data_IF_630526938590
#
_entry.id   IF_630526938590
#
_cell.length_a   1.000
_cell.length_b   1.000
_cell.length_c   1.000
_cell.angle_alpha   90.00
_cell.angle_beta   90.00
_cell.angle_gamma   90.00
#
_symmetry.space_group_name_H-M   'P 1'
#
loop_
_entity.id
_entity.type
_entity.pdbx_description
1 polymer ?
#
# COMPACT_ATOMS: atom_id res chain seq x y z
N UNK A 1 -6.54 19.48 -20.03
CA UNK A 1 -7.36 18.13 -20.94
C UNK A 1 -5.96 17.00 -20.79
N UNK A 2 -6.04 16.04 -20.20
CA UNK A 2 -5.10 14.82 -20.13
C UNK A 2 -5.44 14.24 -21.11
N UNK A 3 -4.75 13.21 -21.85
CA UNK A 3 -4.48 12.11 -22.60
C UNK A 3 -5.32 11.33 -22.18
N UNK A 4 -5.22 11.07 -20.87
CA UNK A 4 -6.34 10.09 -20.24
C UNK A 4 -7.86 10.39 -20.43
N UNK A 5 -8.38 11.43 -20.30
CA UNK A 5 -9.58 12.36 -20.43
C UNK A 5 -10.28 11.80 -21.78
N UNK A 6 -9.42 11.43 -22.66
CA UNK A 6 -10.00 10.61 -23.97
C UNK A 6 -10.23 9.25 -24.16
N UNK A 7 -9.49 8.50 -22.82
CA UNK A 7 -9.43 7.28 -23.37
C UNK A 7 -11.06 6.84 -22.78
N UNK A 8 -12.10 5.63 -23.22
CA UNK A 8 -12.96 5.66 -22.84
C UNK A 8 -13.11 5.17 -21.86
N UNK A 9 -12.48 3.82 -21.64
CA UNK A 9 -12.06 3.13 -20.00
C UNK A 9 -12.09 4.08 -19.24
N UNK A 10 -11.04 5.25 -19.21
CA UNK A 10 -10.80 5.94 -17.84
C UNK A 10 -12.27 6.68 -17.64
N UNK A 11 -12.79 6.83 -18.19
CA UNK A 11 -14.23 7.62 -18.70
C UNK A 11 -15.32 6.74 -17.96
N UNK A 12 -15.31 5.82 -18.00
CA UNK A 12 -16.18 4.61 -17.66
C UNK A 12 -15.82 4.46 -16.35
N UNK A 13 -14.12 4.37 -15.92
CA UNK A 13 -14.27 3.68 -14.57
C UNK A 13 -14.52 5.25 -13.63
N UNK A 14 -14.62 6.48 -13.92
CA UNK A 14 -14.98 7.53 -13.06
C UNK A 14 -16.23 7.74 -13.43
N UNK A 15 -17.26 7.59 -14.03
CA UNK A 15 -18.56 7.82 -14.34
C UNK A 15 -19.28 7.45 -13.26
N UNK A 16 -20.26 7.96 -12.22
CA UNK A 16 -20.61 7.19 -11.10
C UNK A 16 -22.24 6.25 -11.82
N UNK A 17 -22.49 7.00 -12.87
CA UNK A 17 -23.58 6.76 -13.39
C UNK A 17 -23.49 5.18 -14.76
N UNK A 18 -22.13 5.19 -14.83
CA UNK A 18 -21.88 3.67 -15.74
C UNK A 18 -21.37 2.38 -14.91
N UNK A 19 -22.39 1.72 -15.85
CA UNK A 19 -22.93 0.18 -14.84
C UNK A 19 -22.00 -1.02 -16.12
N UNK A 20 -21.25 -2.03 -15.67
CA UNK A 20 -20.61 -2.85 -16.25
C UNK A 20 -22.02 -3.61 -16.98
N UNK A 21 -21.36 -3.55 -18.20
CA UNK A 21 -22.61 -5.20 -19.19
C UNK A 21 -21.93 -6.24 -18.98
N UNK A 22 -21.77 -6.41 -18.36
CA UNK A 22 -21.18 -7.76 -17.61
C UNK A 22 -21.53 -8.60 -16.41
N UNK A 23 -21.78 -7.68 -15.49
CA UNK A 23 -22.18 -7.92 -13.91
C UNK A 23 -23.20 -6.75 -13.44
N UNK A 24 -23.24 -5.54 -14.41
CA UNK A 24 -23.97 -4.73 -13.43
C UNK A 24 -23.34 -3.92 -12.28
N UNK A 25 -21.47 -4.17 -12.54
CA UNK A 25 -20.46 -3.46 -11.42
C UNK A 25 -20.76 -1.93 -11.30
N UNK A 26 -20.32 -1.32 -10.93
CA UNK A 26 -20.04 0.50 -10.88
C UNK A 26 -18.37 0.47 -10.35
N UNK A 27 -17.55 1.73 -10.67
CA UNK A 27 -16.81 1.95 -10.10
C UNK A 27 -16.58 3.72 -9.73
N UNK A 28 -16.16 3.96 -8.39
CA UNK A 28 -15.80 4.97 -8.37
C UNK A 28 -14.56 5.71 -8.57
N UNK A 29 -14.02 5.32 -9.62
CA UNK A 29 -12.53 6.02 -9.68
C UNK A 29 -11.17 4.84 -8.99
N UNK A 30 -10.68 5.52 -8.40
CA UNK A 30 -9.11 4.93 -7.95
C UNK A 30 -9.78 4.47 -6.22
N UNK A 31 -9.19 3.17 -6.75
CA UNK A 31 -8.88 2.53 -5.09
C UNK A 31 -7.77 2.17 -4.31
N UNK A 32 -7.39 2.36 -2.95
CA UNK A 32 -5.81 1.69 -2.63
C UNK A 32 -5.51 0.34 -2.59
N UNK A 33 -4.73 -0.17 -2.43
CA UNK A 33 -4.61 -1.67 -2.03
C UNK A 33 -3.75 -1.94 -0.69
N UNK A 34 -4.14 -2.34 0.37
CA UNK A 34 -3.70 -2.71 1.36
C UNK A 34 -3.59 -4.24 2.19
N UNK A 35 -2.54 -4.16 2.44
CA UNK A 35 -2.48 -6.10 2.72
C UNK A 35 -2.45 -5.83 3.99
N UNK A 36 -3.54 -7.16 4.47
CA UNK A 36 -3.56 -7.64 6.13
C UNK A 36 -2.45 -7.79 7.11
N UNK A 37 -1.43 -8.56 6.39
CA UNK A 37 -0.43 -8.67 6.98
C UNK A 37 1.07 -8.75 6.01
N UNK A 38 2.10 -9.34 6.64
CA UNK A 38 3.56 -9.43 6.00
C UNK A 38 3.05 -10.36 5.68
N UNK A 39 3.89 -11.29 4.40
CA UNK A 39 3.45 -12.74 3.87
C UNK A 39 4.17 -13.41 4.59
N UNK A 40 5.38 -13.47 5.87
CA UNK A 40 5.48 -14.12 6.32
C UNK A 40 5.08 -14.48 7.68
N UNK A 41 3.69 -13.65 7.71
CA UNK A 41 2.75 -13.99 9.46
C UNK A 41 2.22 -15.28 9.00
N UNK A 42 2.02 -16.35 9.94
CA UNK A 42 1.60 -17.44 9.53
C UNK A 42 0.40 -17.85 9.88
N UNK A 43 -0.14 -16.79 10.95
CA UNK A 43 -1.49 -17.26 11.78
C UNK A 43 -2.85 -17.17 11.11
N UNK A 44 -2.74 -16.60 10.20
CA UNK A 44 -3.61 -16.43 9.34
C UNK A 44 -4.66 -15.02 9.41
N UNK A 45 -5.48 -14.34 8.76
CA UNK A 45 -6.14 -13.14 8.52
C UNK A 45 -6.32 -12.05 9.82
N UNK A 46 -6.08 -10.92 10.47
CA UNK A 46 -6.49 -11.10 11.87
C UNK A 46 -7.97 -10.78 11.48
N UNK A 47 -9.26 -10.79 12.45
CA UNK A 47 -10.75 -10.23 12.24
C UNK A 47 -10.59 -9.43 12.58
N UNK A 48 -11.83 -8.61 11.51
CA UNK A 48 -12.25 -7.82 11.50
C UNK A 48 -12.38 -6.99 12.71
N UNK A 49 -13.46 -7.53 13.62
CA UNK A 49 -13.72 -7.15 14.65
C UNK A 49 -12.94 -6.91 15.82
N UNK A 50 -11.98 -7.71 15.62
CA UNK A 50 -10.53 -7.60 16.78
C UNK A 50 -9.21 -6.13 16.63
N UNK A 51 -9.11 -5.42 17.08
CA UNK A 51 -7.79 -4.74 16.84
C UNK A 51 -6.57 -5.75 17.13
N UNK A 52 -6.08 -6.53 18.00
CA UNK A 52 -4.83 -7.88 17.71
C UNK A 52 -5.66 -8.90 17.18
N UNK A 53 -4.59 -9.63 16.65
CA UNK A 53 -4.63 -11.37 16.40
C UNK A 53 -3.07 -11.46 17.69
N UNK A 54 -3.29 -11.95 18.93
CA UNK A 54 -1.75 -12.99 18.96
C UNK A 54 -1.95 -14.17 18.84
N UNK A 55 -1.02 -14.82 18.88
CA UNK A 55 -0.76 -16.13 18.76
C UNK A 55 0.85 -16.63 19.48
N UNK A 56 0.98 -16.57 20.54
CA UNK A 56 1.82 -17.02 21.38
C UNK A 56 2.63 -15.91 21.63
N UNK A 57 4.02 -15.37 21.24
CA UNK A 57 4.19 -14.32 21.42
C UNK A 57 4.12 -13.31 20.13
N UNK A 58 3.99 -13.80 18.84
CA UNK A 58 3.48 -13.33 17.57
C UNK A 58 2.23 -12.33 17.96
N UNK A 59 2.36 -11.07 17.01
CA UNK A 59 1.09 -10.22 17.20
C UNK A 59 1.21 -9.77 16.35
N UNK A 60 -0.15 -9.44 15.54
CA UNK A 60 -0.75 -8.75 14.55
C UNK A 60 -1.68 -7.41 14.62
N UNK A 61 -1.62 -6.08 14.38
CA UNK A 61 -2.43 -5.68 15.00
C UNK A 61 -2.72 -4.62 13.31
N UNK A 62 -3.47 -3.56 13.26
CA UNK A 62 -3.50 -2.58 11.82
C UNK A 62 -2.72 -2.15 11.48
N UNK A 63 -1.20 -1.76 12.26
CA UNK A 63 -0.01 -1.11 12.19
C UNK A 63 0.89 -1.67 12.58
N UNK A 64 1.22 -2.60 13.37
CA UNK A 64 1.82 -3.12 13.81
C UNK A 64 1.90 -4.78 13.83
N UNK A 65 3.52 -5.18 13.50
CA UNK A 65 3.44 -6.71 13.75
C UNK A 65 4.96 -7.36 14.01
N UNK A 66 4.65 -8.32 14.96
CA UNK A 66 5.64 -9.01 15.06
C UNK A 66 5.67 -10.52 15.29
N UNK A 67 6.90 -10.95 14.63
CA UNK A 67 7.13 -12.50 14.58
C UNK A 67 8.18 -12.92 15.22
N UNK A 68 8.34 -13.66 16.32
CA UNK A 68 9.51 -13.93 16.82
C UNK A 68 10.23 -12.50 17.10
N UNK A 69 11.37 -12.30 16.75
CA UNK A 69 12.47 -11.59 16.39
C UNK A 69 12.36 -10.12 15.74
N UNK A 70 11.54 -10.59 14.85
CA UNK A 70 11.04 -9.71 13.37
C UNK A 70 9.87 -8.89 14.04
N UNK A 71 10.46 -7.23 13.63
CA UNK A 71 9.17 -6.43 13.65
C UNK A 71 8.89 -5.93 11.93
N UNK A 72 7.19 -5.56 12.10
CA UNK A 72 7.52 -5.02 10.54
C UNK A 72 6.30 -3.50 11.11
N UNK A 73 6.49 -2.59 10.53
CA UNK A 73 5.61 -1.70 10.07
C UNK A 73 4.69 -1.59 9.05
N UNK A 74 3.56 -0.86 9.32
CA UNK A 74 2.83 -0.55 7.88
C UNK A 74 2.99 0.96 7.22
N UNK A 75 3.45 0.50 6.27
CA UNK A 75 4.06 1.89 5.26
C UNK A 75 3.23 2.05 4.27
N UNK A 76 3.21 3.37 3.74
CA UNK A 76 2.65 3.95 2.35
C UNK A 76 3.39 3.85 1.57
N UNK A 77 3.22 3.46 0.45
CA UNK A 77 3.47 3.62 -0.84
C UNK A 77 2.76 4.61 -2.02
N UNK A 78 3.25 5.50 -2.04
CA UNK A 78 2.64 6.74 -2.93
C UNK A 78 2.66 6.18 -4.70
N UNK A 79 2.13 5.47 -6.03
CA UNK A 79 2.25 5.93 -7.17
C UNK A 79 1.29 6.88 -7.92
N UNK A 80 2.19 7.76 -8.00
CA UNK A 80 1.63 8.59 -9.00
C UNK A 80 0.38 8.17 -10.34
N UNK A 81 -0.41 8.21 -10.31
CA UNK A 81 -1.00 8.00 -12.18
C UNK A 81 -0.96 8.98 -13.06
N UNK A 82 0.06 8.63 -13.87
CA UNK A 82 0.44 9.68 -14.79
C UNK A 82 -0.80 10.01 -16.29
N UNK A 83 -0.57 11.72 -16.42
CA UNK A 83 -1.95 12.12 -16.71
C UNK A 83 -2.90 12.63 -15.80
N UNK A 84 -3.05 12.30 -14.90
CA UNK A 84 -3.63 12.93 -14.08
C UNK A 84 -3.07 13.77 -12.06
N UNK A 85 -4.08 14.10 -11.32
CA UNK A 85 -3.25 14.18 -10.30
C UNK A 85 -3.93 13.40 -9.21
N UNK A 86 -4.32 12.40 -9.56
CA UNK A 86 -4.69 11.37 -8.60
C UNK A 86 -3.48 10.20 -8.32
N UNK A 87 -3.42 9.87 -6.93
CA UNK A 87 -1.89 9.00 -6.62
C UNK A 87 -2.86 7.58 -5.96
N UNK A 88 -2.54 6.17 -6.66
CA UNK A 88 -2.85 4.94 -5.77
C UNK A 88 -1.99 4.84 -4.79
N UNK A 89 -2.56 4.37 -3.22
CA UNK A 89 -1.50 4.45 -2.21
C UNK A 89 -1.99 2.65 -1.98
N UNK A 90 -0.76 2.33 -1.89
CA UNK A 90 -0.40 1.11 -1.51
C UNK A 90 -0.54 0.88 0.20
N UNK A 91 -0.75 -0.08 0.73
CA UNK A 91 0.24 0.31 2.76
C UNK A 91 0.58 -1.28 2.58
N UNK A 92 1.88 -1.35 2.34
CA UNK A 92 2.40 -3.01 2.54
C UNK A 92 3.63 -2.70 4.04
N UNK A 93 3.49 -3.88 4.51
CA UNK A 93 4.65 -3.81 5.39
C UNK A 93 5.67 -3.92 5.23
N UNK A 94 6.93 -3.69 6.31
CA UNK A 94 8.30 -3.15 5.76
C UNK A 94 8.65 -3.73 6.97
N UNK A 95 9.42 -4.77 6.63
CA UNK A 95 10.60 -5.59 7.99
C UNK A 95 11.35 -4.36 8.71
N UNK A 96 11.84 -4.06 9.48
CA UNK A 96 12.67 -2.77 10.23
C UNK A 96 13.29 -3.41 11.45
N UNK A 97 14.54 -2.85 11.55
CA UNK A 97 15.20 -3.08 12.97
C UNK A 97 14.24 -3.19 14.10
N UNK A 98 14.78 -3.80 15.00
CA UNK A 98 14.01 -3.41 16.43
C UNK A 98 13.69 -2.68 17.51
N UNK A 99 15.04 -1.95 16.96
CA UNK A 99 15.44 -0.32 17.63
C UNK A 99 14.40 0.78 17.02
N UNK A 100 14.47 0.89 16.05
CA UNK A 100 13.93 1.32 14.78
C UNK A 100 12.28 1.32 15.10
N UNK A 101 11.52 -0.18 14.95
CA UNK A 101 10.25 0.00 15.57
C UNK A 101 9.86 0.10 16.86
N UNK A 102 11.18 0.30 17.76
CA UNK A 102 10.51 0.48 19.48
C UNK A 102 10.44 2.31 18.91
N UNK A 103 11.79 2.73 18.86
CA UNK A 103 11.82 4.29 18.26
C UNK A 103 10.23 4.70 17.87
N UNK A 104 9.95 4.10 16.43
CA UNK A 104 8.38 4.42 16.01
C UNK A 104 7.62 4.63 16.63
N UNK A 105 6.89 3.76 17.99
CA UNK A 105 6.32 3.30 18.82
C UNK A 105 6.43 4.58 19.81
N UNK A 106 7.22 4.57 20.31
CA UNK A 106 7.44 5.87 21.22
C UNK A 106 7.68 7.46 20.53
N UNK A 107 7.65 7.30 19.29
CA UNK A 107 7.53 8.58 18.38
C UNK A 107 6.16 8.75 17.87
N UNK A 108 5.52 8.14 17.65
CA UNK A 108 3.93 7.78 17.65
C UNK A 108 3.08 7.92 18.94
N UNK A 109 3.49 8.05 20.30
CA UNK A 109 3.10 7.99 21.54
C UNK A 109 1.36 6.64 21.65
N UNK A 110 1.56 6.37 23.16
CA UNK A 110 0.24 5.63 23.16
C UNK A 110 -1.20 6.24 23.08
N UNK A 111 -1.66 7.49 22.35
CA UNK A 111 -2.82 7.95 22.83
C UNK A 111 -2.97 9.01 21.14
N UNK A 112 -2.09 8.94 20.15
CA UNK A 112 -1.94 9.49 19.03
C UNK A 112 -1.83 10.77 19.32
N UNK A 113 -0.76 11.15 20.21
CA UNK A 113 -0.67 13.03 20.49
C UNK A 113 0.23 12.76 18.96
N UNK A 114 0.50 14.79 19.29
CA UNK A 114 1.40 14.84 18.11
C UNK A 114 2.77 14.30 17.87
N UNK A 115 3.26 13.68 16.89
CA UNK A 115 4.70 13.17 16.83
C UNK A 115 5.35 14.00 17.78
N UNK A 116 6.63 13.33 18.68
CA UNK A 116 7.52 14.36 18.62
C UNK A 116 8.44 14.83 17.03
N UNK A 117 9.29 15.75 17.25
CA UNK A 117 10.33 15.82 16.79
C UNK A 117 11.67 14.87 16.87
N UNK A 118 10.89 14.13 17.08
CA UNK A 118 12.27 12.92 17.49
C UNK A 118 11.96 11.47 17.24
N UNK A 119 11.02 11.54 16.06
CA UNK A 119 11.13 10.44 15.19
C UNK A 119 12.48 10.41 14.89
N UNK A 120 13.06 8.81 14.45
CA UNK A 120 14.09 8.20 13.60
C UNK A 120 14.11 9.37 11.90
N UNK A 121 14.78 10.29 12.08
CA UNK A 121 15.20 11.43 10.87
C UNK A 121 14.57 10.23 9.43
N UNK A 122 14.96 8.71 8.93
CA UNK A 122 14.28 7.94 8.24
C UNK A 122 14.51 6.72 9.39
N UNK A 123 14.07 5.02 8.57
CA UNK A 123 13.41 3.99 9.50
C UNK A 123 14.16 3.46 7.96
N UNK A 124 15.52 2.91 8.09
CA UNK A 124 15.53 1.24 6.92
C UNK A 124 14.77 0.07 6.49
N UNK A 125 14.22 -0.46 6.07
CA UNK A 125 14.00 -1.91 6.49
C UNK A 125 13.41 -2.43 4.77
N UNK A 126 13.15 -3.74 4.89
CA UNK A 126 13.01 -4.70 3.44
C UNK A 126 11.64 -4.89 3.10
N UNK A 127 11.17 -4.60 2.07
CA UNK A 127 9.85 -4.69 1.71
C UNK A 127 9.27 -5.76 2.14
N UNK A 128 8.36 -6.49 2.69
CA UNK A 128 7.74 -7.70 3.04
C UNK A 128 6.15 -8.37 2.60
N UNK A 129 6.13 -7.68 1.50
CA UNK A 129 4.97 -8.22 0.79
C UNK A 129 5.37 -8.26 -0.70
N UNK A 130 5.35 -9.70 -1.46
CA UNK A 130 4.95 -9.12 -2.83
C UNK A 130 4.17 -8.49 -3.55
N UNK A 131 4.37 -7.65 -3.83
CA UNK A 131 3.32 -6.35 -4.60
C UNK A 131 2.90 -6.34 -5.44
N UNK A 132 1.85 -6.44 -6.32
CA UNK A 132 0.86 -6.73 -7.67
C UNK A 132 1.70 -5.92 -8.35
N UNK A 133 2.09 -6.36 -9.74
CA UNK A 133 2.89 -5.65 -10.59
C UNK A 133 4.48 -5.59 -9.92
N UNK A 134 4.78 -6.05 -9.11
CA UNK A 134 6.43 -5.91 -8.72
C UNK A 134 6.73 -7.17 -7.64
N UNK A 135 6.59 -8.15 -7.95
CA UNK A 135 7.02 -9.69 -7.47
C UNK A 135 8.20 -9.79 -6.91
N UNK A 136 8.88 -9.76 -7.49
CA UNK A 136 10.33 -9.49 -7.76
C UNK A 136 11.26 -8.60 -6.92
N UNK A 137 10.06 -7.62 -5.83
CA UNK A 137 10.88 -6.35 -5.12
C UNK A 137 10.31 -6.92 -3.91
N UNK A 138 9.97 -7.91 -3.57
CA UNK A 138 10.07 -8.43 -1.92
C UNK A 138 11.22 -8.61 -1.54
N UNK A 139 11.35 -8.23 -0.69
CA UNK A 139 12.61 -7.70 -0.20
C UNK A 139 14.05 -6.55 -0.63
N UNK A 140 13.14 -5.82 -1.17
CA UNK A 140 13.72 -4.12 -1.27
C UNK A 140 14.13 -3.77 -0.57
N UNK A 141 15.12 -2.75 -0.63
CA UNK A 141 15.45 -1.65 0.66
C UNK A 141 14.65 -0.09 0.40
N UNK A 142 13.83 -0.27 1.77
CA UNK A 142 13.07 1.07 1.87
C UNK A 142 13.32 2.01 2.36
N UNK A 143 13.16 2.92 1.98
CA UNK A 143 13.32 4.20 2.83
C UNK A 143 11.88 4.63 3.62
N UNK A 144 11.88 4.54 5.05
CA UNK A 144 10.40 5.29 5.54
C UNK A 144 10.82 6.24 6.12
N UNK A 145 9.77 8.04 5.93
CA UNK A 145 9.85 9.20 6.24
C UNK A 145 8.54 8.97 7.07
N UNK A 146 8.76 9.60 8.58
CA UNK A 146 7.90 10.24 9.15
C UNK A 146 6.77 11.21 8.42
N UNK A 147 5.92 10.79 8.78
CA UNK A 147 4.75 11.55 7.99
C UNK A 147 3.60 12.06 9.43
N UNK A 148 4.08 12.70 9.94
CA UNK A 148 3.08 12.95 11.04
C UNK A 148 2.57 11.86 12.20
N UNK A 149 1.67 12.31 12.35
CA UNK A 149 0.75 11.06 13.29
C UNK A 149 0.25 9.96 11.83
N UNK A 150 0.71 9.82 10.33
CA UNK A 150 0.04 9.16 9.83
C UNK A 150 1.07 8.09 9.80
N UNK A 151 0.99 7.05 8.70
CA UNK A 151 1.72 5.84 8.61
C UNK A 151 2.93 6.68 8.21
N UNK A 152 4.26 5.67 8.22
CA UNK A 152 5.42 6.68 7.55
C UNK A 152 5.44 6.06 6.15
N UNK A 153 5.67 7.06 5.25
CA UNK A 153 5.71 6.93 3.45
C UNK A 153 7.16 5.86 3.33
N UNK A 154 6.87 4.99 2.33
CA UNK A 154 7.52 4.43 2.11
C UNK A 154 8.05 4.77 0.81
N UNK A 155 9.94 5.18 0.34
CA UNK A 155 10.62 5.37 -0.46
C UNK A 155 11.49 4.17 -1.26
N UNK A 156 11.28 3.51 -2.60
CA UNK A 156 12.37 2.51 -2.71
C UNK A 156 13.69 2.98 -3.52
N UNK A 157 14.85 2.47 -3.20
CA UNK A 157 15.72 3.18 -3.36
C UNK A 157 16.27 2.97 -5.16
N UNK A 158 15.84 1.81 -5.37
CA UNK A 158 16.44 1.76 -6.74
C UNK A 158 15.13 0.53 -7.38
N UNK A 159 15.23 0.39 -8.51
CA UNK A 159 14.45 -0.60 -9.28
C UNK A 159 13.27 -0.27 -9.83
N UNK A 160 12.13 -1.81 -10.37
CA UNK A 160 11.19 -1.16 -11.11
C UNK A 160 9.79 -0.08 -10.31
N UNK A 161 10.02 -0.61 -9.10
CA UNK A 161 9.33 0.24 -7.86
C UNK A 161 9.65 2.08 -7.43
N UNK A 162 10.96 1.46 -7.74
CA UNK A 162 11.47 3.44 -7.56
C UNK A 162 11.06 4.06 -8.32
N UNK A 163 11.57 3.98 -9.88
CA UNK A 163 10.53 4.21 -11.16
C UNK A 163 9.69 4.53 -11.13
N UNK A 164 8.64 3.59 -10.45
CA UNK A 164 7.10 3.60 -10.62
C UNK A 164 6.85 4.80 -9.55
N UNK A 165 7.45 4.68 -8.52
CA UNK A 165 7.37 6.11 -7.24
C UNK A 165 7.32 7.55 -7.87
N UNK A 166 8.76 7.38 -8.57
CA UNK A 166 9.41 8.76 -8.92
C UNK A 166 9.03 9.18 -10.69
N UNK A 167 8.31 8.38 -11.62
CA UNK A 167 7.38 8.77 -13.06
C UNK A 167 6.20 8.44 -12.91
N UNK A 168 5.81 7.57 -12.10
CA UNK A 168 4.42 7.53 -11.81
C UNK A 168 3.82 6.21 -13.00
N UNK A 169 2.88 5.70 -12.68
CA UNK A 169 2.01 4.76 -13.32
C UNK A 169 1.12 5.17 -14.79
N UNK A 170 1.14 4.25 -15.47
CA UNK A 170 -0.14 4.37 -16.43
C UNK A 170 -1.09 4.08 -16.14
N UNK A 171 -2.54 4.04 -16.70
CA UNK A 171 -3.44 3.53 -16.35
C UNK A 171 -3.56 1.62 -16.49
N UNK A 172 -2.54 1.44 -17.97
CA UNK A 172 -2.98 0.43 -17.84
C UNK A 172 -1.95 -0.39 -16.82
N UNK A 173 -0.88 0.19 -16.38
CA UNK A 173 -0.54 -0.36 -15.47
C UNK A 173 -1.21 -0.32 -13.92
N UNK A 174 -1.71 0.52 -13.88
CA UNK A 174 -3.22 0.63 -12.37
C UNK A 174 -3.70 -0.80 -12.75
N UNK A 175 -4.66 -1.18 -14.01
CA UNK A 175 -5.37 -2.12 -14.23
C UNK A 175 -4.86 -3.53 -13.85
N UNK A 176 -3.44 -3.53 -14.25
CA UNK A 176 -2.44 -4.88 -14.03
C UNK A 176 -2.44 -4.83 -12.61
N UNK A 177 -2.49 -4.37 -11.99
CA UNK A 177 -2.19 -3.88 -10.40
C UNK A 177 -3.24 -4.58 -9.65
N UNK A 178 -4.26 -4.06 -10.24
CA UNK A 178 -5.70 -4.48 -10.01
C UNK A 178 -5.95 -5.96 -9.91
N UNK A 179 -6.15 -6.54 -10.98
CA UNK A 179 -5.77 -8.11 -11.72
C UNK A 179 -4.90 -8.87 -10.78
N UNK A 180 -4.01 -8.03 -10.95
CA UNK A 180 -2.76 -9.06 -10.18
C UNK A 180 -2.76 -9.00 -8.42
N UNK A 181 -4.03 -8.27 -7.87
CA UNK A 181 -4.71 -8.40 -6.20
C UNK A 181 -5.45 -9.08 -6.22
N UNK A 182 -6.24 -9.39 -7.42
CA UNK A 182 -7.38 -10.22 -7.47
C UNK A 182 -8.68 -9.59 -7.89
N UNK A 183 -8.33 -8.11 -8.77
CA UNK A 183 -9.47 -7.60 -8.86
C UNK A 183 -9.36 -7.06 -10.21
N UNK A 184 -9.53 -7.83 -11.58
CA UNK A 184 -9.54 -7.50 -12.68
C UNK A 184 -10.41 -6.69 -13.53
N UNK A 185 -10.85 -5.67 -13.06
CA UNK A 185 -12.02 -4.58 -13.85
C UNK A 185 -11.50 -4.41 -15.30
N UNK A 186 -10.86 -4.81 -15.77
CA UNK A 186 -10.32 -4.26 -17.48
C UNK A 186 -11.91 -4.73 -18.32
N UNK A 187 -11.82 -6.33 -18.07
CA UNK A 187 -13.21 -6.57 -18.81
C UNK A 187 -14.28 -5.81 -18.38
N UNK A 188 -14.94 -5.05 -17.52
CA UNK A 188 -15.73 -4.43 -16.86
C UNK A 188 -15.82 -3.01 -17.67
N UNK A 189 -14.68 -2.78 -18.01
CA UNK A 189 -14.99 -1.11 -18.20
C UNK A 189 -14.57 -1.45 -19.83
N UNK A 190 -14.06 -2.07 -20.56
CA UNK A 190 -13.55 -2.16 -21.78
C UNK A 190 -14.90 -2.45 -23.07
N UNK A 191 -16.26 -3.20 -22.38
CA UNK A 191 -17.44 -3.77 -22.72
C UNK A 191 -18.38 -2.53 -22.84
N UNK A 192 -17.68 -1.82 -24.13
CA UNK A 192 -19.35 -0.59 -24.34
C UNK A 192 -18.64 0.45 -25.58
#
# INVERSE_FOLDING_TARGET
MSLLSLDARWRRFNDPDFRSPIDGRAFSGLYDLGFDAPDAWPHGPRPADQPLLEAGADRLSAELCRIGEARYLRAVIALPLRGTGEILYLAPWVQVAPADFYAWIESTGQDGATPHDRGPEAIEGLLANALPGFPEDEGTALRLMPAGAERPRATALAGPLSEAITDGISFDDLLDLYAAAGDDIRPHISAG
#
